data_IF_818989951920
#
_entry.id   IF_818989951920
#
_cell.length_a   1.000
_cell.length_b   1.000
_cell.length_c   1.000
_cell.angle_alpha   90.00
_cell.angle_beta   90.00
_cell.angle_gamma   90.00
#
_symmetry.space_group_name_H-M   'P 1'
#
loop_
_entity.id
_entity.type
_entity.pdbx_description
1 polymer ?
#
# COMPACT_ATOMS: atom_id res chain seq x y z
N UNK A 1 8.73 -20.34 -7.91
CA UNK A 1 7.80 -19.35 -7.95
C UNK A 1 6.91 -18.78 -7.10
N UNK A 2 7.80 -17.43 -7.02
CA UNK A 2 6.50 -16.14 -6.02
C UNK A 2 5.65 -16.82 -6.56
N UNK A 3 4.51 -16.87 -5.73
CA UNK A 3 2.66 -16.95 -5.68
C UNK A 3 2.02 -15.44 -6.10
N UNK A 4 2.84 -14.37 -6.07
CA UNK A 4 2.40 -13.19 -6.93
C UNK A 4 2.93 -12.72 -8.07
N UNK A 5 2.68 -11.99 -8.65
CA UNK A 5 2.86 -10.83 -9.48
C UNK A 5 3.67 -9.45 -8.63
N UNK A 6 4.45 -9.08 -9.62
CA UNK A 6 5.15 -7.64 -9.20
C UNK A 6 3.69 -6.44 -8.56
N UNK A 7 2.85 -6.21 -9.52
CA UNK A 7 1.66 -5.21 -9.25
C UNK A 7 0.86 -5.81 -7.95
N UNK A 8 0.57 -7.30 -8.06
CA UNK A 8 0.11 -7.69 -6.87
C UNK A 8 0.78 -7.77 -5.60
N UNK A 9 2.03 -7.89 -5.61
CA UNK A 9 2.90 -7.86 -4.26
C UNK A 9 3.03 -6.38 -4.02
N UNK A 10 2.89 -5.25 -4.94
CA UNK A 10 2.72 -4.05 -5.05
C UNK A 10 1.45 -3.26 -3.91
N UNK A 11 0.38 -4.27 -4.63
CA UNK A 11 -0.54 -3.61 -4.14
C UNK A 11 -1.08 -4.04 -2.50
N UNK A 12 -0.48 -5.17 -2.45
CA UNK A 12 -0.52 -5.84 -1.05
C UNK A 12 0.02 -4.72 -0.03
N UNK A 13 1.56 -4.77 -0.07
CA UNK A 13 1.99 -3.57 0.66
C UNK A 13 1.66 -2.51 0.87
N UNK A 14 1.05 -2.35 -0.07
CA UNK A 14 0.24 -0.44 -0.07
C UNK A 14 -1.39 -0.80 0.97
N UNK A 15 -1.62 -2.02 0.89
CA UNK A 15 -2.91 -2.16 1.48
C UNK A 15 -2.86 -2.62 2.99
N UNK A 16 -1.10 -3.09 2.91
CA UNK A 16 -1.32 -3.63 4.47
C UNK A 16 -0.52 -2.30 5.66
N UNK A 17 -0.29 -1.66 4.39
CA UNK A 17 0.84 0.11 5.25
C UNK A 17 -0.64 0.96 5.30
N UNK A 18 -1.56 1.02 4.54
CA UNK A 18 -3.18 1.48 5.14
C UNK A 18 -3.51 0.99 5.97
N UNK A 19 -3.65 -0.09 6.13
CA UNK A 19 -4.09 -0.41 7.41
C UNK A 19 -3.43 -0.63 8.66
N UNK A 20 -2.33 -0.36 8.52
CA UNK A 20 -1.26 -0.09 10.21
C UNK A 20 -1.38 -1.84 10.50
N UNK A 21 -0.82 -2.39 9.52
CA UNK A 21 -1.13 -3.71 9.52
C UNK A 21 0.78 -4.17 10.02
N UNK A 22 0.94 -5.27 11.05
CA UNK A 22 2.22 -5.55 10.87
C UNK A 22 2.91 -5.95 9.60
N UNK A 23 4.20 -5.56 9.31
CA UNK A 23 4.82 -5.61 8.14
C UNK A 23 5.92 -7.27 8.19
N UNK A 24 5.57 -8.16 8.75
CA UNK A 24 6.41 -9.57 8.81
C UNK A 24 6.24 -10.38 7.35
N UNK A 25 7.65 -10.51 7.31
CA UNK A 25 8.08 -10.90 6.02
C UNK A 25 8.19 -12.85 6.68
N UNK A 26 7.86 -13.57 6.15
CA UNK A 26 7.57 -14.73 5.84
C UNK A 26 8.51 -15.64 5.03
N UNK A 27 8.92 -14.92 4.12
CA UNK A 27 9.56 -15.67 2.91
C UNK A 27 10.88 -15.47 3.65
N UNK A 28 11.77 -16.45 2.71
CA UNK A 28 13.47 -16.78 2.52
C UNK A 28 14.13 -15.21 2.25
N UNK A 29 14.54 -14.51 2.79
CA UNK A 29 15.19 -12.87 2.57
C UNK A 29 16.33 -13.01 1.66
N UNK A 30 17.45 -14.25 1.81
CA UNK A 30 17.90 -14.31 0.93
C UNK A 30 18.14 -14.66 -0.41
N UNK A 31 16.80 -15.06 -1.00
CA UNK A 31 15.92 -15.50 -2.25
C UNK A 31 15.14 -14.51 -2.82
N UNK A 32 14.75 -13.05 -2.43
CA UNK A 32 14.64 -12.14 -2.82
C UNK A 32 14.61 -11.47 -4.32
N UNK A 33 14.02 -11.49 -5.20
CA UNK A 33 14.02 -10.79 -6.66
C UNK A 33 14.48 -9.63 -6.31
N UNK A 34 15.44 -8.79 -6.92
CA UNK A 34 15.95 -7.55 -6.54
C UNK A 34 14.77 -6.81 -7.18
N UNK A 35 13.68 -6.87 -8.16
CA UNK A 35 12.18 -5.69 -8.01
C UNK A 35 11.60 -5.97 -7.23
N UNK A 36 11.67 -6.78 -6.02
CA UNK A 36 10.48 -7.36 -4.86
C UNK A 36 11.17 -6.69 -3.99
N UNK A 37 12.26 -6.26 -3.87
CA UNK A 37 13.22 -5.40 -2.77
C UNK A 37 12.91 -4.11 -2.89
N UNK A 38 12.90 -3.82 -3.75
CA UNK A 38 12.46 -1.87 -3.97
C UNK A 38 10.89 -1.78 -3.41
N UNK A 39 9.46 -3.01 -3.82
CA UNK A 39 8.54 -2.91 -3.03
C UNK A 39 9.10 -2.95 -0.89
N UNK A 40 9.30 -4.08 -0.75
CA UNK A 40 9.87 -4.28 0.72
C UNK A 40 10.54 -3.45 1.40
N UNK A 41 11.18 -2.39 0.51
CA UNK A 41 11.72 -1.04 1.37
C UNK A 41 11.35 0.00 0.61
N UNK A 42 10.89 0.07 0.15
CA UNK A 42 10.12 1.60 0.24
C UNK A 42 10.17 2.35 1.19
N UNK A 43 10.90 2.87 1.66
CA UNK A 43 10.90 3.86 3.26
C UNK A 43 9.59 4.86 2.95
N UNK A 44 8.54 5.87 1.66
CA UNK A 44 7.39 6.05 2.13
C UNK A 44 6.91 5.22 2.24
N UNK A 45 6.16 3.75 1.77
CA UNK A 45 4.99 2.51 1.94
C UNK A 45 5.42 2.25 3.37
N UNK A 46 6.24 2.52 3.74
CA UNK A 46 7.23 1.98 5.34
C UNK A 46 6.57 3.19 6.14
N UNK A 47 6.76 4.10 6.26
CA UNK A 47 6.71 5.53 6.73
C UNK A 47 5.32 6.09 7.11
N UNK A 48 3.75 5.52 6.10
CA UNK A 48 3.35 5.82 5.82
C UNK A 48 2.27 4.16 7.09
N UNK A 49 2.54 3.20 7.14
CA UNK A 49 2.64 1.73 8.09
C UNK A 49 3.18 2.62 9.53
N UNK A 50 4.23 3.30 9.47
CA UNK A 50 4.68 3.03 10.19
C UNK A 50 3.96 4.45 11.22
N UNK A 51 3.53 5.54 10.52
CA UNK A 51 2.61 7.21 11.24
C UNK A 51 2.24 7.03 12.54
N UNK A 52 3.14 7.94 13.43
CA UNK A 52 2.77 8.09 14.74
C UNK A 52 1.71 8.23 15.11
N UNK A 53 0.49 8.45 14.46
CA UNK A 53 -0.98 8.35 14.08
C UNK A 53 -1.65 7.03 14.77
N UNK A 54 -0.72 5.92 14.49
CA UNK A 54 -1.36 4.56 14.05
C UNK A 54 -2.70 4.34 14.06
N UNK A 55 -3.19 5.67 13.17
CA UNK A 55 -5.01 5.20 12.79
C UNK A 55 -4.74 4.34 11.51
N UNK A 56 -5.81 3.43 11.27
CA UNK A 56 -6.18 2.66 10.12
C UNK A 56 -6.64 3.44 9.07
N UNK A 57 -6.26 3.54 8.18
CA UNK A 57 -7.18 3.82 6.51
C UNK A 57 -8.51 3.13 6.69
N UNK A 58 -9.40 4.41 5.90
CA UNK A 58 -10.93 4.07 6.17
C UNK A 58 -11.47 4.11 4.50
N UNK A 59 -11.87 2.67 3.97
CA UNK A 59 -12.57 2.99 2.63
C UNK A 59 -13.85 3.98 2.28
N UNK A 60 -12.91 5.24 1.44
CA UNK A 60 -14.39 6.26 1.17
C UNK A 60 -14.86 6.18 0.11
N UNK A 61 -15.10 5.01 -1.05
CA UNK A 61 -15.54 4.91 -2.29
C UNK A 61 -15.00 3.05 -2.76
N UNK A 62 -16.68 2.72 -2.87
CA UNK A 62 -16.43 1.07 -3.97
C UNK A 62 -17.17 1.02 -4.49
N UNK A 63 -16.83 0.75 -6.09
CA UNK A 63 -17.75 0.68 -6.90
C UNK A 63 -17.60 0.42 -8.43
N UNK A 64 -18.11 -0.53 -8.69
CA UNK A 64 -17.64 -0.88 -9.92
C UNK A 64 -16.09 -2.15 -10.33
N UNK A 65 -15.54 -2.03 -9.03
CA UNK A 65 -14.36 -2.76 -8.90
C UNK A 65 -13.40 -1.87 -8.15
N UNK A 66 -13.63 -0.23 -8.43
CA UNK A 66 -12.71 0.16 -7.99
C UNK A 66 -12.78 1.11 -6.26
N UNK A 67 -11.81 0.99 -5.41
CA UNK A 67 -11.52 1.51 -4.52
C UNK A 67 -10.64 2.39 -4.26
N UNK A 68 -12.07 3.29 -3.15
CA UNK A 68 -10.71 4.50 -2.52
C UNK A 68 -10.64 4.01 -1.16
N UNK A 69 -9.14 4.20 -0.96
CA UNK A 69 -8.59 4.76 0.91
C UNK A 69 -7.73 5.86 1.37
N UNK A 70 -8.10 6.40 1.86
CA UNK A 70 -7.62 7.11 2.96
C UNK A 70 -7.51 6.98 4.19
N UNK A 71 -6.06 7.50 4.56
CA UNK A 71 -5.65 7.36 5.85
C UNK A 71 -4.90 8.69 6.19
N UNK A 72 -5.38 8.93 7.47
CA UNK A 72 -4.66 10.61 8.03
C UNK A 72 -3.56 10.33 8.60
N UNK A 73 -2.19 11.24 8.33
CA UNK A 73 -1.01 10.88 8.30
C UNK A 73 -0.15 12.18 9.14
N UNK A 74 0.74 11.98 9.94
CA UNK A 74 1.98 13.50 10.57
C UNK A 74 2.66 13.98 9.37
N UNK A 75 2.60 14.68 8.85
CA UNK A 75 2.34 15.84 10.11
C UNK A 75 0.99 16.58 10.03
N UNK A 76 0.48 17.14 11.17
CA UNK A 76 -0.87 18.22 10.81
C UNK A 76 0.11 19.76 10.72
N UNK A 77 -0.64 20.18 9.51
CA UNK A 77 0.15 21.35 9.07
C UNK A 77 -1.43 22.43 9.01
N UNK A 78 -0.90 23.48 9.56
CA UNK A 78 -2.12 24.50 9.77
C UNK A 78 -3.48 24.27 10.91
N UNK A 79 -3.22 22.79 11.10
CA UNK A 79 -4.76 22.51 11.83
C UNK A 79 -5.24 21.40 10.94
N UNK A 80 -4.50 21.42 10.17
CA UNK A 80 -5.52 20.15 8.95
C UNK A 80 -4.57 18.99 9.05
N UNK A 81 -4.76 17.77 9.05
CA UNK A 81 -4.16 16.23 9.05
C UNK A 81 -3.81 16.41 7.56
N UNK A 82 -2.67 15.94 7.49
CA UNK A 82 -1.72 15.14 6.01
C UNK A 82 -2.85 14.22 5.44
N UNK A 83 -2.72 13.74 4.82
CA UNK A 83 -3.38 12.17 4.17
C UNK A 83 -2.87 11.67 2.92
N UNK A 84 -2.77 10.23 3.30
CA UNK A 84 -2.49 9.16 2.23
C UNK A 84 -3.61 8.49 1.76
N UNK A 85 -3.80 8.54 0.20
CA UNK A 85 -5.05 8.39 -0.64
C UNK A 85 -4.63 6.96 -1.51
N UNK A 86 -4.93 5.63 -1.30
CA UNK A 86 -4.97 4.86 -1.74
C UNK A 86 -5.57 4.57 -3.22
N UNK A 87 -5.55 4.07 -4.40
CA UNK A 87 -6.51 3.97 -5.23
C UNK A 87 -6.48 2.72 -5.35
N UNK A 88 -7.52 1.64 -5.57
CA UNK A 88 -7.24 0.42 -5.75
C UNK A 88 -8.17 -0.30 -7.12
N UNK A 89 -8.13 -1.19 -7.99
CA UNK A 89 -8.63 -0.96 -8.88
C UNK A 89 -8.25 -2.43 -8.78
N UNK A 90 -9.92 -3.30 -8.84
CA UNK A 90 -9.73 -4.83 -9.19
C UNK A 90 -9.82 -5.45 -10.43
N UNK A 91 -10.32 -4.60 -11.62
CA UNK A 91 -10.62 -4.84 -12.81
C UNK A 91 -9.56 -5.63 -13.30
N UNK A 92 -9.76 -6.50 -14.68
CA UNK A 92 -8.81 -6.89 -15.25
C UNK A 92 -8.68 -6.55 -16.90
N UNK A 93 -9.67 -5.75 -17.04
CA UNK A 93 -10.17 -4.99 -17.81
C UNK A 93 -9.13 -3.77 -18.47
N UNK A 94 -7.89 -3.11 -17.37
CA UNK A 94 -7.09 -2.08 -17.43
C UNK A 94 -5.62 -2.93 -17.96
N UNK A 95 -5.24 -3.49 -18.72
CA UNK A 95 -4.08 -3.46 -19.85
C UNK A 95 -3.86 -2.19 -20.48
N UNK A 96 -3.03 -1.71 -19.67
CA UNK A 96 -2.17 -1.08 -20.69
C UNK A 96 -2.44 -1.10 -22.35
N UNK A 97 -2.91 -0.55 -23.06
CA UNK A 97 -2.94 -0.91 -24.64
C UNK A 97 -1.43 0.17 -24.52
N UNK A 98 -0.58 -0.41 -25.47
CA UNK A 98 0.43 0.33 -25.63
C UNK A 98 0.71 1.15 -27.16
#
# INVERSE_FOLDING_TARGET
MTGLSYEQSKTQMAMWSMFSAPLLMSNNLSAVPKQMKDILQNKHVIAVNQDVFGHMGKRVFNAGGSQVWVKPVSPVVNGHYSVVVVYLNQQTQGVPIY
#
